data_IF_159694589235
#
_entry.id   IF_159694589235
#
_cell.length_a   1.000
_cell.length_b   1.000
_cell.length_c   1.000
_cell.angle_alpha   90.00
_cell.angle_beta   90.00
_cell.angle_gamma   90.00
#
_symmetry.space_group_name_H-M   'P 1'
#
loop_
_entity.id
_entity.type
_entity.pdbx_description
1 polymer ?
2 non-polymer ?
3 water ?
#
# COMPACT_ATOMS: atom_id res chain seq x y z
N UNK A 2 -5.34 13.06 -7.13
CA UNK A 2 -5.22 14.16 -6.16
C UNK A 2 -4.29 13.75 -5.09
N UNK A 3 -3.64 14.77 -4.53
CA UNK A 3 -2.96 14.68 -3.24
C UNK A 3 -3.97 14.38 -2.14
N UNK A 4 -5.19 14.85 -2.35
CA UNK A 4 -6.30 14.60 -1.48
C UNK A 4 -6.51 13.10 -1.29
N UNK A 5 -6.69 12.42 -2.42
CA UNK A 5 -6.93 10.99 -2.43
C UNK A 5 -5.74 10.21 -1.86
N UNK A 6 -4.53 10.61 -2.20
CA UNK A 6 -3.33 9.97 -1.68
C UNK A 6 -3.19 10.12 -0.17
N UNK A 7 -3.57 11.28 0.35
CA UNK A 7 -3.53 11.56 1.77
C UNK A 7 -4.58 10.71 2.50
N UNK A 8 -5.81 10.69 1.99
CA UNK A 8 -6.85 9.84 2.59
C UNK A 8 -6.43 8.37 2.53
N UNK A 9 -5.77 7.98 1.43
CA UNK A 9 -5.30 6.60 1.27
C UNK A 9 -4.18 6.24 2.25
N UNK A 10 -3.29 7.19 2.48
CA UNK A 10 -2.15 6.94 3.39
C UNK A 10 -2.67 6.84 4.81
N UNK A 11 -3.75 7.57 5.10
CA UNK A 11 -4.38 7.43 6.42
C UNK A 11 -5.16 6.13 6.55
N UNK A 12 -6.16 5.99 5.69
CA UNK A 12 -7.10 4.87 5.76
C UNK A 12 -6.39 3.54 5.56
N UNK A 13 -5.50 3.49 4.57
CA UNK A 13 -4.86 2.22 4.26
C UNK A 13 -3.59 1.93 5.03
N UNK A 14 -3.19 2.84 5.93
CA UNK A 14 -1.88 2.64 6.62
C UNK A 14 -1.81 3.11 8.06
N UNK A 15 -1.76 4.43 8.25
CA UNK A 15 -1.60 5.01 9.58
C UNK A 15 -2.72 4.55 10.49
N UNK A 16 -3.94 4.54 9.96
CA UNK A 16 -5.11 4.10 10.74
C UNK A 16 -4.89 2.69 11.30
N UNK A 17 -4.26 1.83 10.48
CA UNK A 17 -4.09 0.43 10.83
C UNK A 17 -2.86 0.19 11.71
N UNK A 18 -1.83 1.01 11.51
CA UNK A 18 -0.49 0.77 12.10
C UNK A 18 -0.28 1.48 13.44
N UNK A 19 -0.79 2.69 13.59
CA UNK A 19 -0.55 3.46 14.82
C UNK A 19 -1.07 2.79 16.12
N UNK A 20 -2.30 2.25 16.13
CA UNK A 20 -2.74 1.63 17.39
C UNK A 20 -1.85 0.48 17.88
N UNK A 21 -1.22 -0.27 16.98
CA UNK A 21 -0.44 -1.43 17.36
C UNK A 21 1.05 -1.14 17.53
N UNK A 22 1.48 0.07 17.27
CA UNK A 22 2.91 0.37 17.20
C UNK A 22 3.67 0.13 18.52
N UNK A 23 3.14 0.65 19.61
CA UNK A 23 3.83 0.55 20.91
C UNK A 23 4.02 -0.91 21.37
N UNK A 24 2.99 -1.74 21.24
CA UNK A 24 3.14 -3.18 21.52
C UNK A 24 4.28 -3.74 20.65
N UNK A 25 4.39 -3.30 19.42
CA UNK A 25 5.44 -3.86 18.55
C UNK A 25 6.83 -3.34 18.99
N UNK A 26 6.89 -2.14 19.53
CA UNK A 26 8.13 -1.59 20.10
C UNK A 26 8.54 -2.34 21.35
N UNK A 27 7.60 -2.55 22.25
CA UNK A 27 7.88 -3.35 23.47
C UNK A 27 8.48 -4.68 23.10
N UNK A 28 7.91 -5.37 22.12
CA UNK A 28 8.46 -6.67 21.67
C UNK A 28 9.87 -6.57 21.05
N UNK A 29 10.07 -5.53 20.25
CA UNK A 29 11.39 -5.24 19.69
C UNK A 29 12.44 -5.06 20.77
N UNK A 30 12.12 -4.23 21.76
CA UNK A 30 12.99 -4.04 22.89
C UNK A 30 13.26 -5.31 23.69
N UNK A 31 12.26 -6.18 23.78
CA UNK A 31 12.44 -7.44 24.50
C UNK A 31 13.42 -8.31 23.73
N UNK A 32 13.40 -8.24 22.39
CA UNK A 32 14.23 -9.12 21.56
C UNK A 32 15.63 -8.51 21.25
N UNK A 33 15.76 -7.18 21.34
CA UNK A 33 16.98 -6.52 20.89
C UNK A 33 17.59 -5.62 21.95
N UNK A 34 17.71 -6.19 23.15
CA UNK A 34 18.44 -5.57 24.25
C UNK A 34 18.02 -4.13 24.57
N UNK A 35 16.73 -3.84 24.53
CA UNK A 35 16.18 -2.55 24.92
C UNK A 35 16.74 -1.40 24.06
N UNK A 36 17.12 -1.72 22.83
CA UNK A 36 17.67 -0.73 21.90
C UNK A 36 16.82 0.54 21.68
N UNK A 37 15.52 0.38 21.51
CA UNK A 37 14.61 1.52 21.40
C UNK A 37 14.13 1.99 22.78
N UNK A 38 15.05 2.53 23.57
CA UNK A 38 14.76 2.78 24.98
C UNK A 38 14.28 4.20 25.22
N UNK A 39 14.91 5.19 24.59
CA UNK A 39 14.50 6.57 24.77
C UNK A 39 13.05 6.79 24.42
N UNK A 40 12.43 7.80 25.01
CA UNK A 40 11.08 8.21 24.62
C UNK A 40 11.08 8.71 23.13
N UNK A 41 12.14 9.45 22.76
CA UNK A 41 12.32 9.92 21.39
C UNK A 41 12.38 8.76 20.38
N UNK A 42 12.75 7.58 20.87
CA UNK A 42 12.87 6.39 20.02
C UNK A 42 11.56 5.61 19.83
N UNK A 43 10.48 6.01 20.45
CA UNK A 43 9.29 5.19 20.32
C UNK A 43 8.21 5.78 19.48
N UNK A 44 8.61 6.32 18.35
CA UNK A 44 7.71 6.92 17.39
C UNK A 44 8.13 6.47 16.05
N UNK A 45 7.20 6.50 15.14
CA UNK A 45 7.49 6.27 13.74
C UNK A 45 7.79 7.66 13.14
N UNK A 46 9.01 7.83 12.67
CA UNK A 46 9.45 9.03 11.98
C UNK A 46 9.26 8.91 10.48
N UNK A 47 8.48 9.79 9.91
CA UNK A 47 8.12 9.66 8.51
C UNK A 47 8.65 10.86 7.75
N UNK A 48 9.43 10.59 6.72
CA UNK A 48 10.06 11.62 5.93
C UNK A 48 9.18 12.08 4.80
N UNK A 49 8.94 13.38 4.73
CA UNK A 49 8.19 13.98 3.65
C UNK A 49 9.04 14.96 2.84
N UNK A 50 9.87 14.43 1.95
CA UNK A 50 10.61 15.35 1.06
C UNK A 50 9.64 15.98 0.05
N UNK A 51 9.40 17.28 0.18
CA UNK A 51 8.46 17.92 -0.69
C UNK A 51 8.89 17.91 -2.16
N UNK A 52 10.19 17.72 -2.45
CA UNK A 52 10.69 17.55 -3.80
C UNK A 52 10.32 16.19 -4.42
N UNK A 53 9.86 15.28 -3.57
CA UNK A 53 9.43 13.93 -3.95
C UNK A 53 10.52 13.03 -4.49
N UNK A 54 11.77 13.38 -4.22
CA UNK A 54 12.89 12.48 -4.48
C UNK A 54 12.99 11.47 -3.37
N UNK A 55 12.53 10.26 -3.64
CA UNK A 55 12.43 9.22 -2.62
C UNK A 55 13.12 7.94 -3.06
N UNK A 56 14.28 7.67 -2.51
CA UNK A 56 15.00 6.45 -2.83
C UNK A 56 14.43 5.31 -2.01
N UNK A 57 14.70 4.07 -2.38
CA UNK A 57 14.24 2.97 -1.60
C UNK A 57 15.17 2.70 -0.44
N UNK A 58 16.47 2.95 -0.63
CA UNK A 58 17.42 2.79 0.46
C UNK A 58 17.98 4.12 0.95
N UNK A 59 17.93 4.33 2.27
CA UNK A 59 18.22 5.65 2.87
C UNK A 59 19.66 6.06 2.70
N UNK A 60 20.54 5.09 2.56
CA UNK A 60 21.96 5.35 2.46
C UNK A 60 22.30 6.01 1.14
N UNK A 61 21.38 5.98 0.19
CA UNK A 61 21.59 6.58 -1.11
C UNK A 61 21.62 8.11 -1.02
N UNK A 62 20.92 8.66 -0.03
CA UNK A 62 20.85 10.12 0.13
C UNK A 62 21.62 10.65 1.34
N UNK A 63 21.90 9.79 2.31
CA UNK A 63 22.71 10.19 3.48
C UNK A 63 23.43 8.99 4.02
N UNK A 64 24.77 9.06 4.12
CA UNK A 64 25.58 7.95 4.67
C UNK A 64 25.40 7.74 6.18
N UNK A 65 24.77 8.66 6.92
CA UNK A 65 24.75 8.57 8.38
C UNK A 65 23.50 7.88 8.89
N UNK A 66 22.67 7.39 7.98
CA UNK A 66 21.43 6.70 8.36
C UNK A 66 21.52 5.21 8.07
N UNK A 67 21.77 4.40 9.08
CA UNK A 67 22.18 3.03 8.88
C UNK A 67 21.06 2.05 9.34
N UNK A 68 20.69 1.12 8.48
CA UNK A 68 19.71 0.11 8.83
C UNK A 68 20.19 -0.77 9.95
N UNK A 69 19.32 -1.06 10.89
CA UNK A 69 19.66 -1.90 11.99
C UNK A 69 18.85 -3.18 12.07
N UNK A 70 17.54 -3.06 12.05
CA UNK A 70 16.62 -4.18 12.23
C UNK A 70 15.18 -3.89 11.81
N UNK A 71 14.32 -4.89 11.85
CA UNK A 71 12.91 -4.70 11.58
C UNK A 71 12.17 -4.84 12.88
N UNK A 72 11.09 -4.08 13.02
CA UNK A 72 10.13 -4.34 14.06
C UNK A 72 9.49 -5.69 13.76
N UNK A 73 8.96 -6.38 14.79
CA UNK A 73 8.07 -7.53 14.52
C UNK A 73 7.01 -7.13 13.49
N UNK A 74 6.69 -8.03 12.59
CA UNK A 74 5.72 -7.78 11.54
C UNK A 74 4.34 -7.69 12.17
N UNK A 75 3.46 -6.96 11.51
CA UNK A 75 2.06 -6.94 11.86
C UNK A 75 1.26 -7.56 10.72
N UNK A 76 0.42 -8.53 11.06
CA UNK A 76 -0.44 -9.24 10.11
C UNK A 76 -1.91 -8.88 10.26
N UNK A 77 -2.57 -8.54 9.16
CA UNK A 77 -3.97 -8.13 9.18
C UNK A 77 -4.66 -8.62 7.94
N UNK A 78 -5.87 -9.17 8.08
CA UNK A 78 -6.68 -9.54 6.90
C UNK A 78 -7.20 -8.26 6.23
N UNK A 79 -6.95 -8.14 4.94
CA UNK A 79 -7.27 -6.87 4.21
C UNK A 79 -7.79 -7.11 2.79
N UNK A 80 -9.03 -6.77 2.52
CA UNK A 80 -9.53 -6.75 1.15
C UNK A 80 -9.32 -8.11 0.44
N UNK A 81 -9.51 -9.20 1.19
CA UNK A 81 -9.35 -10.56 0.65
C UNK A 81 -7.96 -11.16 0.72
N UNK A 82 -7.01 -10.43 1.26
CA UNK A 82 -5.69 -10.96 1.51
C UNK A 82 -5.58 -11.39 2.96
N UNK A 83 -5.43 -12.68 3.20
CA UNK A 83 -5.24 -13.16 4.57
C UNK A 83 -3.83 -12.80 5.03
N UNK A 84 -3.72 -12.26 6.23
CA UNK A 84 -2.42 -11.86 6.77
C UNK A 84 -1.58 -10.97 5.83
N UNK A 85 -2.18 -9.87 5.38
CA UNK A 85 -1.38 -8.85 4.75
C UNK A 85 -0.36 -8.38 5.79
N UNK A 86 0.86 -8.14 5.33
CA UNK A 86 1.95 -7.88 6.24
C UNK A 86 2.29 -6.40 6.21
N UNK A 87 2.34 -5.82 7.39
CA UNK A 87 2.73 -4.44 7.57
C UNK A 87 4.07 -4.41 8.30
N UNK A 88 5.08 -3.77 7.68
CA UNK A 88 6.45 -3.85 8.15
C UNK A 88 7.03 -2.47 8.36
N UNK A 89 7.98 -2.34 9.31
CA UNK A 89 8.68 -1.08 9.57
C UNK A 89 10.14 -1.36 9.90
N UNK A 90 11.00 -0.37 9.62
CA UNK A 90 12.45 -0.56 9.79
C UNK A 90 13.06 0.36 10.85
N UNK A 91 13.97 -0.19 11.66
CA UNK A 91 14.64 0.58 12.72
C UNK A 91 16.05 0.97 12.22
N UNK A 92 16.37 2.26 12.32
CA UNK A 92 17.66 2.79 11.83
C UNK A 92 18.47 3.42 12.95
N UNK A 93 19.79 3.38 12.81
CA UNK A 93 20.69 4.10 13.69
C UNK A 93 21.29 5.32 12.96
N UNK A 94 21.17 6.49 13.59
CA UNK A 94 21.59 7.73 13.02
C UNK A 94 22.96 8.09 13.60
N UNK A 95 23.95 8.25 12.72
CA UNK A 95 25.30 8.60 13.11
C UNK A 95 25.50 10.13 13.21
N UNK A 96 26.37 10.54 14.14
CA UNK A 96 26.84 11.91 14.18
C UNK A 96 28.36 11.86 14.32
N UNK A 97 29.07 12.35 13.31
CA UNK A 97 30.52 12.28 13.28
C UNK A 97 31.06 10.86 13.44
N UNK A 98 30.36 9.89 12.85
CA UNK A 98 30.79 8.50 12.95
C UNK A 98 30.37 7.83 14.24
N UNK A 99 29.64 8.57 15.08
CA UNK A 99 29.22 8.02 16.37
C UNK A 99 27.74 7.66 16.37
N UNK A 100 27.35 6.52 16.99
CA UNK A 100 25.91 6.20 17.09
C UNK A 100 25.22 7.25 17.92
N UNK A 101 24.40 8.08 17.30
CA UNK A 101 23.85 9.22 18.01
C UNK A 101 22.37 9.08 18.35
N UNK A 102 21.68 8.17 17.67
CA UNK A 102 20.28 7.95 17.96
C UNK A 102 19.74 6.76 17.18
N UNK A 103 18.66 6.19 17.68
CA UNK A 103 17.99 5.02 17.07
C UNK A 103 16.51 5.37 16.95
N UNK A 104 15.91 5.05 15.82
CA UNK A 104 14.47 5.31 15.63
C UNK A 104 13.89 4.45 14.53
N UNK A 105 12.56 4.44 14.45
CA UNK A 105 11.88 3.75 13.36
C UNK A 105 11.74 4.85 12.33
N UNK A 106 12.11 4.58 11.09
CA UNK A 106 12.19 5.62 10.07
C UNK A 106 11.76 5.11 8.70
N UNK A 107 11.12 5.98 7.92
CA UNK A 107 10.72 5.66 6.56
C UNK A 107 10.31 6.93 5.87
N UNK A 108 10.17 6.85 4.56
CA UNK A 108 9.54 7.85 3.76
C UNK A 108 8.03 7.64 3.60
N UNK A 109 7.31 8.74 3.41
CA UNK A 109 5.93 8.66 3.00
C UNK A 109 5.86 8.22 1.53
N UNK A 110 5.66 6.93 1.32
CA UNK A 110 5.62 6.35 -0.02
C UNK A 110 4.81 7.08 -1.11
N UNK A 111 3.65 7.67 -0.77
CA UNK A 111 2.89 8.36 -1.83
C UNK A 111 3.65 9.45 -2.57
N UNK A 112 4.63 10.07 -1.90
CA UNK A 112 5.41 11.16 -2.55
C UNK A 112 6.29 10.60 -3.70
N UNK A 113 6.72 9.36 -3.54
CA UNK A 113 7.46 8.63 -4.56
C UNK A 113 6.51 8.31 -5.74
N UNK A 114 5.25 8.00 -5.43
CA UNK A 114 4.23 7.86 -6.45
C UNK A 114 3.96 9.19 -7.26
N UNK A 115 3.92 10.32 -6.58
CA UNK A 115 3.71 11.59 -7.24
C UNK A 115 4.87 11.85 -8.19
N UNK A 116 6.08 11.57 -7.75
CA UNK A 116 7.28 11.75 -8.56
C UNK A 116 7.13 10.98 -9.87
N UNK A 117 6.91 9.67 -9.77
CA UNK A 117 6.75 8.83 -10.95
C UNK A 117 5.60 9.28 -11.86
N UNK A 118 4.45 9.58 -11.26
CA UNK A 118 3.30 10.11 -11.98
C UNK A 118 3.58 11.41 -12.72
N UNK A 119 4.36 12.30 -12.12
CA UNK A 119 4.55 13.62 -12.71
C UNK A 119 5.39 13.52 -13.99
N UNK A 120 6.21 12.49 -14.07
CA UNK A 120 7.06 12.31 -15.22
C UNK A 120 6.54 11.41 -16.33
N UNK A 121 5.43 10.71 -16.11
CA UNK A 121 4.93 9.79 -17.09
C UNK A 121 4.41 10.56 -18.29
N UNK A 122 4.44 9.94 -19.47
CA UNK A 122 4.07 10.59 -20.75
C UNK A 122 2.68 11.24 -20.74
N UNK A 123 1.67 10.47 -20.35
CA UNK A 123 0.28 10.95 -20.38
C UNK A 123 -0.23 11.47 -19.04
N UNK A 124 0.17 10.79 -17.97
CA UNK A 124 -0.30 11.15 -16.63
C UNK A 124 0.37 12.40 -16.09
N UNK A 125 1.54 12.74 -16.63
CA UNK A 125 2.40 13.77 -16.09
C UNK A 125 1.79 15.12 -15.78
N UNK A 126 2.53 15.90 -15.01
CA UNK A 126 2.17 17.30 -14.73
C UNK A 126 3.44 18.00 -14.32
N UNK A 127 3.39 19.33 -14.24
CA UNK A 127 4.61 20.08 -13.98
C UNK A 127 5.20 19.81 -12.58
N UNK A 128 6.49 20.10 -12.48
CA UNK A 128 7.18 20.10 -11.21
C UNK A 128 6.52 21.05 -10.23
N UNK A 129 6.16 22.26 -10.67
CA UNK A 129 5.53 23.23 -9.77
C UNK A 129 4.19 22.66 -9.27
N UNK A 130 3.48 21.95 -10.15
CA UNK A 130 2.21 21.32 -9.76
C UNK A 130 2.45 20.17 -8.79
N UNK A 131 3.50 19.38 -9.02
CA UNK A 131 3.85 18.32 -8.10
C UNK A 131 4.21 18.85 -6.73
N UNK A 132 5.01 19.92 -6.70
CA UNK A 132 5.33 20.55 -5.43
C UNK A 132 4.06 20.91 -4.68
N UNK A 133 3.14 21.60 -5.36
CA UNK A 133 1.86 21.96 -4.76
C UNK A 133 1.03 20.77 -4.29
N UNK A 134 1.09 19.67 -5.05
CA UNK A 134 0.45 18.41 -4.68
C UNK A 134 1.07 17.81 -3.45
N UNK A 135 2.40 17.85 -3.39
CA UNK A 135 3.12 17.34 -2.23
C UNK A 135 2.76 18.11 -0.97
N UNK A 136 2.74 19.45 -1.08
CA UNK A 136 2.36 20.32 0.05
C UNK A 136 0.93 20.02 0.50
N UNK A 137 0.03 19.91 -0.47
CA UNK A 137 -1.37 19.57 -0.23
C UNK A 137 -1.57 18.20 0.38
N UNK A 138 -0.71 17.25 0.04
CA UNK A 138 -0.74 15.92 0.63
C UNK A 138 -0.46 16.04 2.14
N UNK A 139 0.63 16.73 2.49
CA UNK A 139 1.00 16.93 3.90
C UNK A 139 -0.08 17.66 4.65
N UNK A 140 -0.63 18.70 4.05
CA UNK A 140 -1.67 19.51 4.71
C UNK A 140 -2.94 18.70 4.96
N UNK A 141 -3.32 17.89 3.99
CA UNK A 141 -4.56 17.10 4.06
C UNK A 141 -4.40 15.98 5.09
N UNK A 142 -3.20 15.46 5.21
CA UNK A 142 -2.90 14.43 6.16
C UNK A 142 -2.95 15.00 7.54
N UNK A 143 -2.35 16.17 7.72
CA UNK A 143 -2.33 16.84 9.02
C UNK A 143 -3.73 17.18 9.48
N UNK A 144 -4.60 17.48 8.53
CA UNK A 144 -6.01 17.68 8.84
C UNK A 144 -6.66 16.42 9.30
N UNK A 145 -6.44 15.31 8.60
CA UNK A 145 -7.03 14.03 8.97
C UNK A 145 -6.65 13.68 10.41
N UNK A 146 -5.37 13.87 10.73
CA UNK A 146 -4.81 13.35 11.98
C UNK A 146 -5.26 14.10 13.23
N UNK A 147 -5.95 15.23 13.06
CA UNK A 147 -6.53 15.93 14.21
C UNK A 147 -7.66 15.16 14.81
N UNK A 148 -8.28 14.25 14.05
CA UNK A 148 -9.29 13.35 14.64
C UNK A 148 -8.66 12.06 15.11
N UNK A 149 -7.32 12.00 15.11
CA UNK A 149 -6.58 10.84 15.59
C UNK A 149 -5.71 11.23 16.79
N UNK A 150 -6.32 11.24 17.97
CA UNK A 150 -5.62 11.65 19.19
C UNK A 150 -4.35 10.88 19.49
N UNK A 151 -4.24 9.65 19.00
CA UNK A 151 -3.07 8.82 19.26
C UNK A 151 -1.86 9.20 18.38
N UNK A 152 -2.13 9.74 17.20
CA UNK A 152 -1.10 10.02 16.26
C UNK A 152 0.01 10.87 16.87
N UNK A 153 -0.36 11.83 17.70
CA UNK A 153 0.57 12.77 18.35
C UNK A 153 1.79 12.09 18.96
N UNK A 154 1.57 10.99 19.66
CA UNK A 154 2.64 10.30 20.35
C UNK A 154 3.26 9.08 19.63
N UNK A 155 2.64 8.64 18.55
CA UNK A 155 3.13 7.45 17.84
C UNK A 155 3.88 7.76 16.57
N UNK A 156 3.71 8.96 16.04
CA UNK A 156 4.42 9.30 14.81
C UNK A 156 4.86 10.75 14.80
N UNK A 157 5.83 11.03 13.94
CA UNK A 157 6.32 12.38 13.76
C UNK A 157 6.54 12.61 12.26
N UNK A 158 5.92 13.65 11.73
CA UNK A 158 6.03 14.02 10.35
C UNK A 158 7.16 14.99 10.17
N UNK A 159 8.18 14.59 9.40
CA UNK A 159 9.33 15.48 9.13
C UNK A 159 9.27 15.97 7.67
N UNK A 160 8.88 17.21 7.49
CA UNK A 160 8.62 17.75 6.14
C UNK A 160 9.80 18.67 5.84
N UNK A 161 10.38 18.55 4.65
CA UNK A 161 11.52 19.37 4.28
C UNK A 161 11.66 19.49 2.78
N UNK A 162 12.53 20.39 2.37
CA UNK A 162 12.82 20.64 0.99
C UNK A 162 14.31 20.82 0.83
N UNK A 163 14.88 20.17 -0.16
CA UNK A 163 16.30 20.27 -0.43
C UNK A 163 16.73 21.63 -0.90
N UNK A 164 17.81 22.17 -0.26
CA UNK A 164 18.24 23.47 -0.77
C UNK A 164 18.82 23.39 -2.19
N UNK A 165 18.73 24.48 -2.96
CA UNK A 165 19.30 24.54 -4.30
C UNK A 165 20.08 25.84 -4.44
N UNK A 166 20.42 26.48 -3.31
CA UNK A 166 21.13 27.75 -3.34
C UNK A 166 22.57 27.69 -2.75
N UNK A 167 23.11 26.48 -2.57
CA UNK A 167 24.43 26.31 -2.01
C UNK A 167 24.46 26.11 -0.51
N UNK A 168 23.34 26.35 0.17
CA UNK A 168 23.19 26.04 1.60
C UNK A 168 23.16 24.56 1.93
N UNK A 169 23.77 24.18 3.04
CA UNK A 169 23.86 22.78 3.40
C UNK A 169 22.60 22.32 4.13
N UNK A 170 22.19 21.10 3.87
CA UNK A 170 21.11 20.48 4.64
C UNK A 170 21.48 19.04 4.91
N UNK A 171 21.50 18.67 6.19
CA UNK A 171 21.81 17.28 6.56
C UNK A 171 20.52 16.61 7.01
N UNK A 172 20.09 15.56 6.31
CA UNK A 172 18.87 14.85 6.68
C UNK A 172 19.07 14.15 8.03
N UNK A 173 20.22 13.52 8.21
CA UNK A 173 20.56 12.88 9.49
C UNK A 173 20.46 13.85 10.65
N UNK A 174 21.00 15.05 10.49
CA UNK A 174 20.96 16.04 11.58
C UNK A 174 19.54 16.37 11.90
N UNK A 175 18.73 16.50 10.86
CA UNK A 175 17.32 16.84 11.07
C UNK A 175 16.53 15.77 11.80
N UNK A 176 16.71 14.52 11.41
CA UNK A 176 16.11 13.40 12.14
C UNK A 176 16.58 13.36 13.60
N UNK A 177 17.88 13.52 13.83
CA UNK A 177 18.42 13.59 15.21
C UNK A 177 17.73 14.68 16.03
N UNK A 178 17.57 15.84 15.42
CA UNK A 178 16.91 16.94 16.09
C UNK A 178 15.51 16.55 16.59
N UNK A 179 14.76 15.78 15.81
CA UNK A 179 13.43 15.36 16.18
C UNK A 179 13.43 14.30 17.28
N UNK A 180 14.33 13.33 17.15
CA UNK A 180 14.52 12.29 18.16
C UNK A 180 14.80 12.90 19.54
N UNK A 181 15.58 13.95 19.55
CA UNK A 181 16.03 14.63 20.74
C UNK A 181 15.05 15.60 21.36
N UNK A 182 14.05 16.02 20.63
CA UNK A 182 13.07 16.93 21.19
C UNK A 182 12.16 16.22 22.18
N UNK B 3 -8.74 9.35 -7.66
CA UNK B 3 -9.45 8.55 -8.66
C UNK B 3 -8.51 8.20 -9.79
N UNK B 4 -8.02 9.25 -10.45
CA UNK B 4 -6.94 9.14 -11.40
C UNK B 4 -5.71 8.92 -10.58
N UNK B 5 -5.58 9.72 -9.56
CA UNK B 5 -4.46 9.63 -8.67
C UNK B 5 -4.41 8.24 -8.13
N UNK B 6 -5.57 7.75 -7.73
CA UNK B 6 -5.66 6.44 -7.09
C UNK B 6 -5.29 5.28 -8.04
N UNK B 7 -5.70 5.40 -9.30
CA UNK B 7 -5.38 4.39 -10.29
C UNK B 7 -3.88 4.35 -10.53
N UNK B 8 -3.25 5.53 -10.63
CA UNK B 8 -1.79 5.58 -10.85
C UNK B 8 -1.02 5.07 -9.64
N UNK B 9 -1.51 5.37 -8.45
CA UNK B 9 -0.88 4.87 -7.22
C UNK B 9 -0.91 3.38 -7.19
N UNK B 10 -2.10 2.82 -7.47
CA UNK B 10 -2.29 1.38 -7.45
C UNK B 10 -1.37 0.72 -8.50
N UNK B 11 -1.22 1.32 -9.67
CA UNK B 11 -0.33 0.76 -10.67
C UNK B 11 1.11 0.92 -10.22
N UNK B 12 1.52 2.16 -9.96
CA UNK B 12 2.90 2.49 -9.60
C UNK B 12 3.39 1.79 -8.35
N UNK B 13 2.60 1.81 -7.29
CA UNK B 13 3.00 1.17 -6.03
C UNK B 13 2.64 -0.27 -5.83
N UNK B 14 1.97 -0.89 -6.78
CA UNK B 14 1.61 -2.27 -6.61
C UNK B 14 1.74 -3.15 -7.84
N UNK B 15 0.92 -2.91 -8.86
CA UNK B 15 0.92 -3.80 -10.03
C UNK B 15 2.24 -3.79 -10.75
N UNK B 16 2.80 -2.60 -10.91
CA UNK B 16 4.09 -2.46 -11.59
C UNK B 16 5.17 -3.32 -10.89
N UNK B 17 5.07 -3.46 -9.58
CA UNK B 17 6.05 -4.19 -8.76
C UNK B 17 5.79 -5.67 -8.66
N UNK B 18 4.52 -6.08 -8.54
CA UNK B 18 4.25 -7.49 -8.29
C UNK B 18 4.02 -8.35 -9.52
N UNK B 19 3.54 -7.75 -10.62
CA UNK B 19 3.28 -8.53 -11.82
C UNK B 19 4.50 -9.24 -12.40
N UNK B 20 5.65 -8.55 -12.55
CA UNK B 20 6.76 -9.29 -13.17
C UNK B 20 7.31 -10.46 -12.35
N UNK B 21 7.03 -10.51 -11.05
CA UNK B 21 7.44 -11.63 -10.22
C UNK B 21 6.32 -12.65 -9.98
N UNK B 22 5.15 -12.45 -10.59
CA UNK B 22 4.00 -13.34 -10.27
C UNK B 22 4.19 -14.80 -10.71
N UNK B 23 4.60 -14.99 -11.96
CA UNK B 23 4.77 -16.35 -12.46
C UNK B 23 5.82 -17.15 -11.68
N UNK B 24 6.87 -16.50 -11.20
CA UNK B 24 7.89 -17.23 -10.42
C UNK B 24 7.28 -17.71 -9.12
N UNK B 25 6.48 -16.86 -8.47
CA UNK B 25 5.80 -17.23 -7.22
C UNK B 25 4.71 -18.31 -7.42
N UNK B 26 4.07 -18.31 -8.59
CA UNK B 26 3.10 -19.31 -8.93
C UNK B 26 3.81 -20.64 -9.17
N UNK B 27 4.95 -20.60 -9.87
CA UNK B 27 5.74 -21.82 -10.07
C UNK B 27 6.10 -22.39 -8.70
N UNK B 28 6.51 -21.51 -7.78
CA UNK B 28 6.97 -21.96 -6.46
C UNK B 28 5.76 -22.51 -5.65
N UNK B 29 4.64 -21.80 -5.74
CA UNK B 29 3.37 -22.29 -5.15
C UNK B 29 3.06 -23.70 -5.61
N UNK B 30 3.22 -23.94 -6.90
CA UNK B 30 2.91 -25.24 -7.49
C UNK B 30 3.85 -26.34 -7.05
N UNK B 31 5.11 -26.00 -6.81
CA UNK B 31 6.04 -27.00 -6.27
C UNK B 31 5.66 -27.37 -4.84
N UNK B 32 5.09 -26.40 -4.11
CA UNK B 32 4.77 -26.57 -2.69
C UNK B 32 3.44 -27.26 -2.44
N UNK B 33 2.49 -27.09 -3.35
CA UNK B 33 1.13 -27.49 -3.12
C UNK B 33 0.57 -28.33 -4.27
N UNK B 34 1.32 -29.33 -4.72
CA UNK B 34 0.77 -30.34 -5.63
C UNK B 34 0.18 -29.82 -6.94
N UNK B 35 0.84 -28.81 -7.50
CA UNK B 35 0.39 -28.22 -8.74
C UNK B 35 -1.07 -27.69 -8.72
N UNK B 36 -1.47 -27.12 -7.59
CA UNK B 36 -2.82 -26.62 -7.41
C UNK B 36 -3.27 -25.58 -8.44
N UNK B 37 -2.38 -24.69 -8.84
CA UNK B 37 -2.72 -23.68 -9.84
C UNK B 37 -2.36 -24.20 -11.23
N UNK B 38 -3.12 -25.17 -11.70
CA UNK B 38 -2.78 -26.05 -12.79
C UNK B 38 -3.19 -25.54 -14.16
N UNK B 39 -4.38 -24.95 -14.30
CA UNK B 39 -4.85 -24.43 -15.58
C UNK B 39 -4.29 -23.03 -15.84
N UNK B 40 -4.23 -22.60 -17.10
CA UNK B 40 -3.74 -21.24 -17.45
C UNK B 40 -4.63 -20.18 -16.83
N UNK B 41 -5.94 -20.51 -16.79
CA UNK B 41 -6.91 -19.70 -16.05
C UNK B 41 -6.53 -19.48 -14.58
N UNK B 42 -5.80 -20.41 -14.00
CA UNK B 42 -5.42 -20.35 -12.58
C UNK B 42 -4.14 -19.56 -12.27
N UNK B 43 -3.41 -19.15 -13.30
CA UNK B 43 -2.11 -18.51 -13.14
C UNK B 43 -2.17 -17.00 -13.43
N UNK B 44 -3.22 -16.35 -12.97
CA UNK B 44 -3.39 -14.91 -13.20
C UNK B 44 -3.81 -14.31 -11.89
N UNK B 45 -3.49 -13.05 -11.64
CA UNK B 45 -4.04 -12.35 -10.49
C UNK B 45 -5.40 -11.80 -10.84
N UNK B 46 -6.47 -12.34 -10.23
CA UNK B 46 -7.83 -11.79 -10.45
C UNK B 46 -8.13 -10.73 -9.40
N UNK B 47 -8.44 -9.52 -9.87
CA UNK B 47 -8.73 -8.40 -8.96
C UNK B 47 -10.18 -7.95 -9.11
N UNK B 48 -10.89 -7.88 -7.98
CA UNK B 48 -12.29 -7.52 -7.94
C UNK B 48 -12.47 -6.03 -7.71
N UNK B 49 -13.27 -5.41 -8.56
CA UNK B 49 -13.60 -4.01 -8.51
C UNK B 49 -15.10 -3.82 -8.39
N UNK B 50 -15.63 -3.94 -7.17
CA UNK B 50 -17.06 -3.63 -7.05
C UNK B 50 -17.29 -2.12 -7.24
N UNK B 51 -18.14 -1.73 -8.20
CA UNK B 51 -18.30 -0.32 -8.50
C UNK B 51 -18.99 0.46 -7.37
N UNK B 52 -19.73 -0.23 -6.52
CA UNK B 52 -20.28 0.43 -5.35
C UNK B 52 -19.23 0.69 -4.23
N UNK B 53 -17.98 0.27 -4.46
CA UNK B 53 -16.83 0.44 -3.49
C UNK B 53 -16.92 -0.38 -2.19
N UNK B 54 -17.91 -1.25 -2.11
CA UNK B 54 -18.07 -2.13 -0.95
C UNK B 54 -17.00 -3.19 -0.99
N UNK B 55 -15.97 -3.05 -0.16
CA UNK B 55 -14.86 -4.00 -0.10
C UNK B 55 -14.82 -4.67 1.28
N UNK B 56 -15.42 -5.85 1.44
CA UNK B 56 -15.26 -6.57 2.70
C UNK B 56 -13.84 -7.13 2.78
N UNK B 57 -13.39 -7.47 3.98
CA UNK B 57 -11.99 -7.94 4.12
C UNK B 57 -11.94 -9.45 3.99
N UNK B 58 -13.10 -10.07 4.18
CA UNK B 58 -13.25 -11.50 4.12
C UNK B 58 -14.22 -11.93 3.00
N UNK B 59 -13.67 -12.58 1.98
CA UNK B 59 -14.42 -13.06 0.83
C UNK B 59 -15.46 -14.13 1.16
N UNK B 60 -15.10 -15.09 2.04
CA UNK B 60 -16.02 -16.19 2.40
C UNK B 60 -17.31 -15.69 3.04
N UNK B 61 -17.20 -14.55 3.69
CA UNK B 61 -18.33 -13.93 4.35
C UNK B 61 -19.34 -13.32 3.36
N UNK B 62 -18.88 -12.79 2.22
CA UNK B 62 -19.85 -12.24 1.22
C UNK B 62 -20.36 -13.31 0.26
N UNK B 63 -19.53 -14.30 -0.03
CA UNK B 63 -19.97 -15.44 -0.83
C UNK B 63 -19.34 -16.70 -0.25
N UNK B 64 -20.17 -17.55 0.37
CA UNK B 64 -19.70 -18.77 1.03
C UNK B 64 -19.12 -19.77 0.06
N UNK B 65 -19.36 -19.59 -1.24
CA UNK B 65 -18.77 -20.42 -2.26
C UNK B 65 -17.30 -20.06 -2.59
N UNK B 66 -16.78 -19.00 -1.99
CA UNK B 66 -15.37 -18.63 -2.13
C UNK B 66 -14.64 -18.90 -0.84
N UNK B 67 -13.67 -19.80 -0.87
CA UNK B 67 -12.98 -20.25 0.33
C UNK B 67 -11.49 -20.15 0.21
N UNK B 68 -10.87 -19.55 1.21
CA UNK B 68 -9.42 -19.39 1.29
C UNK B 68 -8.75 -20.75 1.26
N UNK B 69 -7.68 -20.88 0.52
CA UNK B 69 -6.93 -22.14 0.47
C UNK B 69 -5.51 -22.02 1.08
N UNK B 70 -4.70 -21.13 0.52
CA UNK B 70 -3.32 -20.89 0.97
C UNK B 70 -2.86 -19.55 0.47
N UNK B 71 -1.63 -19.18 0.79
CA UNK B 71 -1.01 -17.95 0.23
C UNK B 71 0.02 -18.31 -0.83
N UNK B 72 0.23 -17.38 -1.76
CA UNK B 72 1.43 -17.45 -2.61
C UNK B 72 2.62 -17.24 -1.72
N UNK B 73 3.76 -17.76 -2.12
CA UNK B 73 4.96 -17.36 -1.41
C UNK B 73 5.08 -15.84 -1.39
N UNK B 74 5.59 -15.29 -0.31
CA UNK B 74 5.74 -13.85 -0.19
C UNK B 74 6.83 -13.27 -1.12
N UNK B 75 6.70 -12.02 -1.47
CA UNK B 75 7.68 -11.30 -2.22
C UNK B 75 8.17 -10.12 -1.39
N UNK B 76 9.46 -10.07 -1.08
CA UNK B 76 10.04 -9.01 -0.25
C UNK B 76 10.73 -7.98 -1.15
N UNK B 77 10.46 -6.71 -0.94
CA UNK B 77 11.09 -5.64 -1.73
C UNK B 77 11.45 -4.45 -0.86
N UNK B 78 12.67 -3.91 -1.00
CA UNK B 78 13.08 -2.66 -0.35
C UNK B 78 12.26 -1.51 -0.93
N UNK B 79 11.52 -0.83 -0.09
CA UNK B 79 10.58 0.18 -0.52
C UNK B 79 10.56 1.42 0.35
N UNK B 80 10.98 2.54 -0.21
CA UNK B 80 10.88 3.83 0.46
C UNK B 80 11.37 3.82 1.92
N UNK B 81 12.43 3.10 2.17
CA UNK B 81 13.05 3.05 3.49
C UNK B 81 12.68 1.85 4.33
N UNK B 82 11.65 1.15 3.90
CA UNK B 82 11.28 -0.10 4.50
C UNK B 82 12.12 -1.20 3.87
N UNK B 83 13.02 -1.79 4.63
CA UNK B 83 13.76 -2.92 4.11
C UNK B 83 12.82 -4.11 4.09
N UNK B 84 12.81 -4.82 2.95
CA UNK B 84 12.01 -6.02 2.81
C UNK B 84 10.53 -5.83 3.14
N UNK B 85 9.92 -4.81 2.55
CA UNK B 85 8.47 -4.69 2.58
C UNK B 85 7.90 -5.97 1.99
N UNK B 86 6.89 -6.53 2.64
CA UNK B 86 6.30 -7.79 2.22
C UNK B 86 5.08 -7.60 1.33
N UNK B 87 5.13 -8.16 0.12
CA UNK B 87 3.93 -8.24 -0.73
C UNK B 87 3.30 -9.63 -0.73
N UNK B 88 2.00 -9.66 -0.54
CA UNK B 88 1.29 -10.89 -0.21
C UNK B 88 0.03 -11.14 -1.06
N UNK B 89 -0.17 -12.38 -1.51
CA UNK B 89 -1.42 -12.69 -2.22
C UNK B 89 -2.01 -14.05 -1.78
N UNK B 90 -3.33 -14.16 -1.80
CA UNK B 90 -4.04 -15.36 -1.33
C UNK B 90 -4.71 -16.16 -2.47
N UNK B 91 -4.71 -17.48 -2.33
CA UNK B 91 -5.31 -18.39 -3.30
C UNK B 91 -6.64 -18.88 -2.76
N UNK B 92 -7.66 -18.90 -3.62
CA UNK B 92 -9.01 -19.31 -3.17
C UNK B 92 -9.53 -20.41 -4.09
N UNK B 93 -10.35 -21.27 -3.53
CA UNK B 93 -11.11 -22.22 -4.32
C UNK B 93 -12.53 -21.69 -4.44
N UNK B 94 -13.14 -21.90 -5.59
CA UNK B 94 -14.44 -21.44 -5.74
C UNK B 94 -15.41 -22.59 -6.06
N UNK B 95 -16.52 -22.63 -5.32
CA UNK B 95 -17.46 -23.74 -5.37
C UNK B 95 -18.65 -23.47 -6.29
N UNK B 96 -19.19 -24.55 -6.80
CA UNK B 96 -20.33 -24.53 -7.71
C UNK B 96 -21.14 -25.75 -7.32
N UNK B 97 -22.43 -25.57 -7.01
CA UNK B 97 -23.30 -26.69 -6.61
C UNK B 97 -22.68 -27.50 -5.45
N UNK B 98 -22.06 -26.79 -4.51
CA UNK B 98 -21.41 -27.41 -3.37
C UNK B 98 -20.03 -27.98 -3.60
N UNK B 99 -19.61 -28.10 -4.85
CA UNK B 99 -18.34 -28.75 -5.12
C UNK B 99 -17.24 -27.83 -5.71
N UNK B 100 -15.96 -28.10 -5.32
CA UNK B 100 -14.94 -27.26 -5.95
C UNK B 100 -15.00 -27.31 -7.47
N UNK B 101 -14.91 -26.12 -8.04
CA UNK B 101 -15.17 -25.87 -9.43
C UNK B 101 -14.08 -25.02 -10.06
N UNK B 102 -13.20 -24.45 -9.25
CA UNK B 102 -12.17 -23.58 -9.74
C UNK B 102 -11.28 -23.11 -8.61
N UNK B 103 -10.10 -22.65 -8.99
CA UNK B 103 -9.08 -22.16 -8.07
C UNK B 103 -8.33 -21.01 -8.72
N UNK B 104 -8.01 -19.98 -7.94
CA UNK B 104 -7.31 -18.85 -8.46
C UNK B 104 -6.75 -17.89 -7.37
N UNK B 105 -5.88 -16.97 -7.80
CA UNK B 105 -5.40 -15.90 -6.94
C UNK B 105 -6.44 -14.80 -7.02
N UNK B 106 -6.97 -14.40 -5.86
CA UNK B 106 -8.07 -13.47 -5.81
C UNK B 106 -7.97 -12.46 -4.67
N UNK B 107 -8.32 -11.20 -4.97
CA UNK B 107 -8.42 -10.12 -3.99
C UNK B 107 -9.28 -8.97 -4.52
N UNK B 108 -9.66 -8.08 -3.60
CA UNK B 108 -10.33 -6.83 -3.96
C UNK B 108 -9.29 -5.73 -4.31
N UNK B 109 -9.73 -4.75 -5.09
CA UNK B 109 -8.95 -3.56 -5.31
C UNK B 109 -9.10 -2.61 -4.09
N UNK B 110 -8.13 -2.70 -3.17
CA UNK B 110 -8.17 -1.97 -1.92
C UNK B 110 -8.49 -0.48 -1.99
N UNK B 111 -7.98 0.24 -3.02
CA UNK B 111 -8.33 1.68 -2.98
C UNK B 111 -9.82 2.03 -3.09
N UNK B 112 -10.67 1.11 -3.56
CA UNK B 112 -12.11 1.36 -3.54
C UNK B 112 -12.60 1.51 -2.11
N UNK B 113 -11.90 0.86 -1.19
CA UNK B 113 -12.22 0.95 0.23
C UNK B 113 -11.89 2.35 0.71
N UNK B 114 -10.81 2.93 0.17
CA UNK B 114 -10.45 4.31 0.48
C UNK B 114 -11.48 5.30 -0.06
N UNK B 115 -11.95 5.05 -1.29
CA UNK B 115 -12.95 5.88 -1.93
C UNK B 115 -14.24 5.90 -1.14
N UNK B 116 -14.59 4.75 -0.59
CA UNK B 116 -15.79 4.64 0.21
C UNK B 116 -15.61 5.36 1.53
N UNK B 117 -14.50 5.07 2.22
CA UNK B 117 -14.22 5.69 3.48
C UNK B 117 -14.22 7.19 3.35
N UNK B 118 -13.84 7.70 2.19
CA UNK B 118 -13.89 9.12 1.94
C UNK B 118 -15.28 9.65 1.79
N UNK B 119 -16.12 8.94 1.04
CA UNK B 119 -17.54 9.25 0.86
C UNK B 119 -18.50 9.49 2.01
N UNK B 120 -18.04 9.28 3.19
CA UNK B 120 -18.90 9.34 4.32
C UNK B 120 -18.35 10.40 5.20
N UNK B 121 -17.25 10.12 5.89
CA UNK B 121 -16.44 11.13 6.55
C UNK B 121 -16.62 12.17 5.41
N UNK B 122 -17.26 13.25 5.80
CA UNK B 122 -17.62 14.31 4.89
C UNK B 122 -17.82 15.41 5.82
N UNK B 123 -16.93 16.38 5.80
CA UNK B 123 -15.87 16.56 4.84
C UNK B 123 -14.69 15.61 4.99
N UNK B 124 -14.13 15.11 3.89
CA UNK B 124 -14.13 15.70 2.53
C UNK B 124 -15.34 15.54 1.56
N UNK B 125 -15.09 15.77 0.30
CA UNK B 125 -16.15 15.99 -0.62
C UNK B 125 -17.29 15.05 -0.48
N UNK B 126 -17.03 13.76 -0.30
CA UNK B 126 -18.09 12.76 -0.14
C UNK B 126 -19.02 12.95 -1.33
N UNK B 127 -20.32 13.09 -1.15
CA UNK B 127 -21.17 13.48 -2.25
C UNK B 127 -20.99 12.54 -3.41
N UNK B 128 -21.49 11.33 -3.28
CA UNK B 128 -21.72 10.51 -4.45
C UNK B 128 -22.86 11.28 -5.14
N UNK B 129 -22.63 11.80 -6.35
CA UNK B 129 -21.77 11.29 -7.40
C UNK B 129 -20.40 10.78 -7.06
N UNK B 130 -19.81 11.27 -5.98
CA UNK B 130 -18.37 11.37 -5.81
C UNK B 130 -17.86 9.97 -6.01
N UNK B 131 -18.53 9.02 -5.37
CA UNK B 131 -18.09 7.66 -5.46
C UNK B 131 -18.28 6.82 -6.71
N UNK B 132 -19.47 6.73 -7.26
CA UNK B 132 -19.70 5.82 -8.38
C UNK B 132 -18.93 6.32 -9.56
N UNK B 133 -18.94 7.62 -9.63
CA UNK B 133 -18.22 8.38 -10.62
C UNK B 133 -16.75 7.99 -10.57
N UNK B 134 -16.10 8.33 -9.46
CA UNK B 134 -14.70 8.05 -9.27
C UNK B 134 -14.36 6.56 -9.39
N UNK B 135 -15.28 5.69 -8.99
CA UNK B 135 -15.00 4.25 -9.08
C UNK B 135 -14.86 3.77 -10.52
N UNK B 136 -15.66 4.34 -11.42
CA UNK B 136 -15.63 4.00 -12.83
C UNK B 136 -14.37 4.57 -13.46
N UNK B 137 -14.07 5.82 -13.12
CA UNK B 137 -12.86 6.50 -13.59
C UNK B 137 -11.61 5.67 -13.22
N UNK B 138 -11.61 5.18 -12.00
CA UNK B 138 -10.53 4.36 -11.45
C UNK B 138 -10.28 3.13 -12.32
N UNK B 139 -11.35 2.37 -12.60
CA UNK B 139 -11.25 1.17 -13.43
C UNK B 139 -10.89 1.51 -14.86
N UNK B 140 -11.49 2.56 -15.38
CA UNK B 140 -11.23 3.02 -16.73
C UNK B 140 -9.74 3.31 -16.89
N UNK B 141 -9.25 4.17 -15.99
CA UNK B 141 -7.87 4.60 -15.99
C UNK B 141 -6.92 3.43 -15.85
N UNK B 142 -7.29 2.43 -15.06
CA UNK B 142 -6.40 1.30 -14.85
C UNK B 142 -6.30 0.42 -16.09
N UNK B 143 -7.44 0.13 -16.73
CA UNK B 143 -7.45 -0.64 -17.99
C UNK B 143 -6.66 0.13 -19.05
N UNK B 144 -6.75 1.46 -19.00
CA UNK B 144 -5.96 2.33 -19.89
C UNK B 144 -4.46 2.25 -19.60
N UNK B 145 -4.09 2.12 -18.35
CA UNK B 145 -2.67 2.06 -18.01
C UNK B 145 -2.14 0.72 -18.42
N UNK B 146 -2.91 -0.33 -18.18
CA UNK B 146 -2.49 -1.68 -18.49
C UNK B 146 -2.53 -1.98 -19.98
N UNK B 147 -3.43 -1.31 -20.71
CA UNK B 147 -3.36 -1.19 -22.17
C UNK B 147 -2.09 -0.40 -22.29
N UNK B 148 -1.19 -0.91 -23.11
CA UNK B 148 0.22 -0.65 -23.05
C UNK B 148 0.60 -1.82 -22.20
N UNK B 149 1.76 -1.78 -21.57
CA UNK B 149 2.05 -2.79 -20.55
C UNK B 149 1.73 -4.24 -20.92
N UNK B 150 1.65 -4.55 -22.28
CA UNK B 150 1.31 -5.96 -22.55
C UNK B 150 2.35 -6.87 -22.01
N UNK B 151 3.44 -6.23 -21.66
CA UNK B 151 4.55 -6.83 -20.95
C UNK B 151 3.82 -7.85 -20.13
N UNK B 152 2.77 -7.44 -19.47
CA UNK B 152 2.12 -8.32 -18.52
C UNK B 152 0.69 -8.36 -18.15
N UNK B 153 -0.13 -7.60 -18.88
CA UNK B 153 -1.56 -7.56 -18.71
C UNK B 153 -2.07 -8.90 -18.31
N UNK B 154 -1.70 -9.92 -19.07
CA UNK B 154 -2.15 -11.26 -18.70
C UNK B 154 -1.41 -12.03 -17.61
N UNK B 155 -0.89 -11.31 -16.65
CA UNK B 155 -0.61 -11.86 -15.35
C UNK B 155 -1.75 -11.46 -14.39
N UNK B 156 -2.67 -10.64 -14.88
CA UNK B 156 -3.77 -10.19 -14.09
C UNK B 156 -5.02 -10.02 -14.93
N UNK B 157 -6.15 -9.94 -14.26
CA UNK B 157 -7.42 -9.70 -14.90
C UNK B 157 -8.28 -8.86 -13.96
N UNK B 158 -8.86 -7.81 -14.50
CA UNK B 158 -9.72 -6.96 -13.75
C UNK B 158 -11.15 -7.47 -13.89
N UNK B 159 -11.77 -7.74 -12.76
CA UNK B 159 -13.18 -8.13 -12.76
C UNK B 159 -13.94 -6.95 -12.17
N UNK B 160 -14.55 -6.19 -13.08
CA UNK B 160 -15.28 -4.98 -12.73
C UNK B 160 -16.77 -5.31 -12.77
N UNK B 161 -17.49 -5.01 -11.69
CA UNK B 161 -18.89 -5.39 -11.65
C UNK B 161 -19.70 -4.45 -10.75
N UNK B 162 -21.00 -4.48 -10.96
CA UNK B 162 -21.94 -3.76 -10.15
C UNK B 162 -23.21 -4.62 -10.08
N UNK B 163 -24.17 -4.19 -9.27
CA UNK B 163 -25.43 -4.86 -9.20
C UNK B 163 -26.23 -4.43 -10.41
N UNK B 164 -27.01 -5.34 -11.00
CA UNK B 164 -27.91 -4.97 -12.10
C UNK B 164 -28.95 -3.99 -11.59
N UNK B 165 -29.18 -2.88 -12.30
CA UNK B 165 -30.07 -1.80 -11.81
C UNK B 165 -31.54 -2.22 -11.63
N UNK B 166 -32.01 -3.18 -12.45
CA UNK B 166 -33.35 -3.73 -12.31
C UNK B 166 -33.36 -5.26 -12.17
N UNK B 167 -32.20 -5.85 -12.02
CA UNK B 167 -32.05 -7.30 -12.03
C UNK B 167 -31.94 -7.93 -10.65
N UNK B 168 -31.33 -9.12 -10.64
CA UNK B 168 -31.18 -9.90 -9.43
C UNK B 168 -29.79 -9.73 -8.84
N UNK B 169 -29.62 -10.27 -7.64
CA UNK B 169 -28.35 -10.21 -6.96
C UNK B 169 -27.24 -10.86 -7.80
N UNK B 170 -26.16 -10.10 -7.99
CA UNK B 170 -25.00 -10.52 -8.76
C UNK B 170 -24.19 -11.57 -8.02
N UNK B 171 -23.94 -12.72 -8.66
CA UNK B 171 -23.15 -13.77 -8.01
C UNK B 171 -21.67 -13.57 -8.24
N UNK B 172 -20.96 -13.24 -7.15
CA UNK B 172 -19.53 -13.08 -7.18
C UNK B 172 -18.85 -14.35 -7.64
N UNK B 173 -19.26 -15.49 -7.08
CA UNK B 173 -18.57 -16.78 -7.37
C UNK B 173 -18.72 -17.19 -8.82
N UNK B 174 -19.91 -16.98 -9.38
CA UNK B 174 -20.18 -17.31 -10.74
C UNK B 174 -19.38 -16.41 -11.66
N UNK B 175 -19.30 -15.13 -11.30
CA UNK B 175 -18.54 -14.16 -12.11
C UNK B 175 -17.06 -14.49 -12.10
N UNK B 176 -16.58 -14.95 -10.95
CA UNK B 176 -15.19 -15.30 -10.85
C UNK B 176 -14.92 -16.53 -11.70
N UNK B 177 -15.79 -17.52 -11.59
CA UNK B 177 -15.63 -18.75 -12.37
C UNK B 177 -15.65 -18.44 -13.87
N UNK B 178 -16.55 -17.58 -14.29
CA UNK B 178 -16.63 -17.13 -15.69
C UNK B 178 -15.31 -16.58 -16.23
N UNK B 179 -14.58 -15.84 -15.39
CA UNK B 179 -13.30 -15.26 -15.80
C UNK B 179 -12.22 -16.32 -15.87
N UNK B 180 -12.11 -17.16 -14.85
CA UNK B 180 -11.19 -18.26 -14.88
C UNK B 180 -11.44 -19.13 -16.13
N UNK B 181 -12.71 -19.38 -16.42
CA UNK B 181 -13.05 -20.33 -17.50
C UNK B 181 -12.73 -19.74 -18.87
N UNK B 182 -12.60 -18.43 -19.01
CA UNK B 182 -12.36 -17.86 -20.34
C UNK B 182 -10.88 -17.80 -20.65
X LIG C 1 2.75 -2.49 4.49
X LIG C 1 2.91 -1.29 4.32
X LIG C 1 4.09 -0.77 4.77
X LIG C 1 4.31 0.56 4.61
X LIG C 1 5.46 1.03 5.07
X LIG C 1 3.38 1.34 4.04
X LIG C 1 2.24 0.79 3.61
X LIG C 1 2.00 -0.51 3.76
X LIG C 1 0.81 -0.76 3.26
X LIG C 1 0.32 0.36 2.80
X LIG C 1 1.19 1.33 3.02
X LIG C 1 1.08 2.77 2.67
X LIG C 1 1.67 3.08 1.25
X LIG C 1 2.33 4.34 1.29
X LIG C 1 -0.27 3.14 2.54
X LIG C 1 -0.49 2.60 1.31
X LIG C 1 -1.92 2.63 0.88
X LIG C 1 -2.21 1.26 0.87
X LIG C 1 -3.56 0.64 0.38
X LIG C 1 -3.50 0.69 -1.23
X LIG C 1 -3.40 -0.80 0.94
X LIG C 1 -4.72 1.40 0.81
X LIG C 1 0.48 3.35 0.43
X LIG C 1 0.41 2.80 -0.90
X LIG C 1 1.41 2.11 -1.88
X LIG C 1 2.66 1.51 -1.14
X LIG C 1 1.80 3.03 -2.94
X LIG C 1 0.59 0.99 -2.48
X LIG C 1 -0.78 1.25 -2.76
X LIG C 1 -1.43 -0.05 -2.39
X LIG C 1 -1.33 -0.87 -3.52
X LIG C 1 -2.90 -0.05 -2.30
X LIG C 1 -3.09 -1.50 -2.19
X LIG C 1 -4.34 -1.75 -2.82
X LIG C 1 -1.92 -2.04 -3.06
X LIG C 1 -0.88 -2.70 -2.28
X LIG C 1 0.26 -2.23 -1.80
X LIG C 1 0.87 -3.20 -1.14
X LIG C 1 0.11 -4.27 -1.20
X LIG C 1 -0.97 -3.96 -1.91
X LIG C 1 -1.92 -4.83 -2.15
X LIG C 1 -1.80 -6.12 -1.67
X LIG C 1 -0.68 -6.44 -0.94
X LIG C 1 0.24 -5.50 -0.73
X LIG C 1 1.33 -5.77 -0.03
#
# INVERSE_FOLDING_TARGET
SVAHGLAWSYYIGYLRLILPGLQARIRMFNQLHNNMLSGAGSRRLYILFPLDCGVPDNLSVVDPNIRFRDMLPQQNIDRAGIKNRVYSNSVYEILENGQPAGVCILEYATPLQTLFAMSQDAKAGFSREDRLEQAKLFCRTLEEILEDVPESRNNCRLIVYQEPTDGNSFSLSQEVLRHIRQEEKEEV
SVAHGLAWSYYIGYLRLILPGLQARIRMFNQLHNNMLSGAGSRRLYILFPLDCGVPDNLSVVDPNIRFRDMLPQQNIDRAGIKNRVYSNSVYEILENGQPAGVCILEYATPLQTLFAMSQDAKAGFSREDRLEQAKLFCRTLEEILEDVPESRNNCRLIVYQEPTDGNSFSLSQEVLRHIRQEEKEEV
1YD OAC CBC NAT CBA NAA NAS CBG CBE NAR CAL NBQ CBO CBI OAG OAX CBK CAN OAV PBR O3' OAH OAD CBM OAZ PBS OAI OAE O5' C5' C4' O4' C3' C2' O2' C1' N9 C8 N7 C5 C4 N3 C2 N1 C6 N6
#
